data_IF_518647172713
#
_entry.id   IF_518647172713
#
_cell.length_a   1.000
_cell.length_b   1.000
_cell.length_c   1.000
_cell.angle_alpha   90.00
_cell.angle_beta   90.00
_cell.angle_gamma   90.00
#
_symmetry.space_group_name_H-M   'P 1'
#
loop_
_entity.id
_entity.type
_entity.pdbx_description
1 polymer ?
#
# COMPACT_ATOMS: atom_id res chain seq x y z
N UNK A 1 22.15 32.18 11.10
CA UNK A 1 21.22 31.12 12.02
C UNK A 1 20.43 30.73 10.58
N UNK A 2 20.48 29.99 10.58
CA UNK A 2 20.08 28.72 9.06
C UNK A 2 18.65 28.11 9.75
N UNK A 3 17.45 28.68 9.29
CA UNK A 3 16.70 28.00 9.34
C UNK A 3 15.81 26.80 8.91
N UNK A 4 15.81 25.69 9.38
CA UNK A 4 15.31 25.01 9.74
C UNK A 4 14.24 24.26 7.84
N UNK A 5 15.25 22.73 7.60
CA UNK A 5 14.33 22.37 6.49
C UNK A 5 13.54 21.66 7.59
N UNK A 6 11.98 22.62 7.39
CA UNK A 6 10.59 21.99 7.68
C UNK A 6 10.72 20.45 7.16
N UNK A 7 11.65 19.47 7.41
CA UNK A 7 10.48 18.04 7.19
C UNK A 7 9.19 17.97 7.15
N UNK A 8 8.74 18.25 5.98
CA UNK A 8 7.48 17.17 5.08
C UNK A 8 7.66 16.11 5.90
N UNK A 9 6.73 15.88 7.50
CA UNK A 9 6.18 14.34 7.64
C UNK A 9 5.39 14.53 7.78
N UNK A 10 4.27 14.14 6.47
CA UNK A 10 2.90 13.51 6.15
C UNK A 10 3.33 12.14 6.50
N UNK A 11 2.78 12.23 7.62
CA UNK A 11 2.24 10.67 8.09
C UNK A 11 1.75 10.36 6.91
N UNK A 12 2.16 9.48 6.42
CA UNK A 12 1.79 8.90 4.98
C UNK A 12 1.49 7.56 5.62
N UNK A 13 0.20 7.35 5.99
CA UNK A 13 -0.53 6.23 6.06
C UNK A 13 0.05 5.17 5.28
N UNK A 14 0.50 3.74 5.66
CA UNK A 14 1.41 3.26 4.22
C UNK A 14 0.23 1.86 4.16
N UNK A 15 -0.36 2.13 3.11
CA UNK A 15 -1.58 1.16 3.22
C UNK A 15 -0.75 0.00 1.87
N UNK A 16 -0.44 -1.24 2.31
CA UNK A 16 -0.29 -2.16 1.21
C UNK A 16 -1.70 -3.11 1.06
N UNK A 17 -1.47 -3.15 0.29
CA UNK A 17 -2.88 -4.49 -0.53
C UNK A 17 -2.05 -5.63 -0.96
N UNK A 18 -2.08 -6.86 -0.89
CA UNK A 18 -1.23 -8.36 -0.82
C UNK A 18 -2.17 -9.44 -1.37
N UNK A 19 -2.32 -9.77 -2.80
CA UNK A 19 -3.01 -11.04 -2.74
C UNK A 19 -2.39 -11.99 -2.29
N UNK A 20 -3.62 -12.64 -1.38
CA UNK A 20 -3.11 -13.81 -0.87
C UNK A 20 -2.72 -15.22 -1.78
N UNK A 21 -3.50 -15.32 -2.85
CA UNK A 21 -3.59 -16.56 -4.02
C UNK A 21 -2.42 -16.31 -4.17
N UNK A 22 -1.77 -15.55 -5.14
CA UNK A 22 -0.72 -15.27 -5.62
C UNK A 22 0.95 -14.51 -5.00
N UNK A 23 0.74 -13.76 -3.91
CA UNK A 23 1.09 -13.15 -3.09
C UNK A 23 2.17 -11.79 -4.46
N UNK A 24 0.64 -11.31 -5.26
CA UNK A 24 1.22 -10.29 -5.92
C UNK A 24 0.82 -8.72 -4.87
N UNK A 25 1.51 -7.91 -4.87
CA UNK A 25 1.24 -6.46 -4.13
C UNK A 25 0.61 -5.48 -4.93
N UNK A 26 -0.29 -5.07 -4.34
CA UNK A 26 -1.34 -4.38 -5.19
C UNK A 26 -1.50 -3.20 -4.76
N UNK A 27 -1.35 -1.99 -5.70
CA UNK A 27 -1.38 -0.59 -5.32
C UNK A 27 -2.56 -0.26 -4.64
N UNK A 28 -4.04 -0.39 -5.23
CA UNK A 28 -5.04 -0.15 -4.75
C UNK A 28 -5.88 -1.47 -4.21
N UNK A 29 -6.36 -1.49 -3.52
CA UNK A 29 -7.73 -2.65 -2.86
C UNK A 29 -8.75 -2.91 -4.02
N UNK A 30 -8.30 -3.43 -5.33
CA UNK A 30 -9.24 -3.44 -6.57
C UNK A 30 -10.02 -4.74 -5.65
N UNK A 31 -10.59 -4.73 -6.50
CA UNK A 31 -11.78 -6.31 -5.76
C UNK A 31 -11.28 -7.56 -6.82
N UNK A 32 -10.41 -7.57 -7.24
CA UNK A 32 -9.74 -8.39 -7.97
C UNK A 32 -8.19 -8.50 -8.53
N UNK A 33 -7.41 -9.07 -8.17
CA UNK A 33 -6.21 -9.55 -8.03
C UNK A 33 -5.49 -9.60 -9.93
N UNK A 34 -4.95 -8.54 -10.50
CA UNK A 34 -4.83 -8.38 -11.92
C UNK A 34 -3.65 -9.47 -12.60
N UNK A 35 -2.86 -10.65 -11.44
CA UNK A 35 -1.79 -11.35 -11.93
C UNK A 35 -2.54 -12.74 -11.89
N UNK A 36 -3.38 -12.91 -10.91
CA UNK A 36 -4.29 -14.22 -10.84
C UNK A 36 -5.83 -13.97 -11.10
N UNK A 37 -6.39 -13.14 -11.06
CA UNK A 37 -7.79 -12.93 -11.33
C UNK A 37 -8.63 -13.11 -9.92
N UNK A 38 -7.69 -13.74 -9.21
CA UNK A 38 -7.70 -13.97 -7.10
C UNK A 38 -9.20 -12.57 -6.50
N UNK A 39 -9.96 -12.92 -5.99
CA UNK A 39 -10.66 -12.15 -5.34
C UNK A 39 -10.17 -11.65 -4.02
N UNK A 40 -9.07 -12.50 -3.51
CA UNK A 40 -8.73 -13.11 -2.18
C UNK A 40 -7.68 -12.03 -1.76
N UNK A 41 -7.71 -10.61 -1.40
CA UNK A 41 -7.02 -9.90 -1.51
C UNK A 41 -6.88 -9.79 0.09
N UNK A 42 -5.34 -9.12 0.84
CA UNK A 42 -5.75 -8.46 1.98
C UNK A 42 -4.93 -7.10 2.40
N UNK A 43 -5.88 -6.36 3.09
CA UNK A 43 -4.95 -5.16 3.45
C UNK A 43 -4.38 -5.02 4.82
N UNK A 44 -3.02 -4.39 4.48
CA UNK A 44 -2.40 -4.10 5.48
C UNK A 44 -2.11 -2.56 6.15
N UNK A 45 -2.03 -1.86 7.12
CA UNK A 45 -1.96 -0.70 7.51
C UNK A 45 -1.02 -0.79 8.28
N UNK A 46 0.06 0.01 8.84
CA UNK A 46 1.14 0.47 9.20
C UNK A 46 0.64 1.70 10.21
#
# INVERSE_FOLDING_TARGET
MGWLFARLFTADETVVHECRQCGATLDNADESCSACESTDVSTYRF
#
